data_IF_513931331767
#
_entry.id   IF_513931331767
#
_cell.length_a   1.000
_cell.length_b   1.000
_cell.length_c   1.000
_cell.angle_alpha   90.00
_cell.angle_beta   90.00
_cell.angle_gamma   90.00
#
_symmetry.space_group_name_H-M   'P 1'
#
loop_
_entity.id
_entity.type
_entity.pdbx_description
1 polymer ?
#
# COMPACT_ATOMS: atom_id res chain seq x y z
N UNK A 1 3.97 -17.19 -20.12
CA UNK A 1 3.80 -18.46 -19.60
C UNK A 1 2.45 -17.13 -19.31
N UNK A 2 0.96 -17.93 -19.24
CA UNK A 2 0.40 -17.01 -18.66
C UNK A 2 -0.14 -17.82 -17.12
N UNK A 3 -0.68 -16.85 -15.89
CA UNK A 3 -0.66 -17.62 -14.60
C UNK A 3 -2.17 -18.19 -14.68
N UNK A 4 -2.17 -19.14 -14.48
CA UNK A 4 -3.34 -19.78 -13.97
C UNK A 4 -3.89 -19.34 -13.23
N UNK A 5 -5.37 -18.90 -13.35
CA UNK A 5 -6.14 -17.86 -12.56
C UNK A 5 -6.72 -19.29 -11.49
N UNK A 6 -6.94 -19.10 -10.63
CA UNK A 6 -8.24 -20.63 -9.93
C UNK A 6 -9.08 -20.39 -10.35
N UNK A 7 -9.93 -21.93 -10.94
CA UNK A 7 -11.18 -22.08 -10.91
C UNK A 7 -12.18 -21.26 -10.06
N UNK A 8 -13.17 -21.03 -10.72
CA UNK A 8 -14.17 -20.59 -9.84
C UNK A 8 -15.15 -21.87 -9.63
N UNK A 9 -15.20 -22.48 -7.99
CA UNK A 9 -16.45 -23.04 -7.43
C UNK A 9 -18.24 -22.51 -7.32
N UNK A 10 -18.55 -23.23 -7.56
CA UNK A 10 -20.16 -23.01 -7.78
C UNK A 10 -20.55 -21.76 -7.02
N UNK A 11 -20.49 -21.21 -6.09
CA UNK A 11 -20.69 -20.04 -4.93
C UNK A 11 -19.98 -18.74 -5.18
N UNK A 12 -21.19 -17.91 -5.24
CA UNK A 12 -21.00 -16.78 -5.55
C UNK A 12 -19.58 -16.09 -5.12
N UNK A 13 -19.16 -16.13 -3.81
CA UNK A 13 -18.00 -15.82 -3.45
C UNK A 13 -16.86 -16.25 -4.43
N UNK A 14 -16.88 -17.39 -4.78
CA UNK A 14 -15.66 -17.92 -5.20
C UNK A 14 -15.84 -17.79 -6.97
N UNK A 15 -17.09 -17.45 -7.44
CA UNK A 15 -17.25 -16.81 -8.95
C UNK A 15 -16.53 -15.10 -8.83
N UNK A 16 -16.87 -14.43 -7.80
CA UNK A 16 -16.96 -12.75 -7.96
C UNK A 16 -15.29 -13.15 -7.54
N UNK A 17 -14.73 -13.68 -6.77
CA UNK A 17 -13.34 -13.68 -6.19
C UNK A 17 -12.33 -14.03 -7.61
N UNK A 18 -13.17 -15.13 -8.90
CA UNK A 18 -12.33 -15.58 -10.05
C UNK A 18 -12.27 -13.93 -11.35
N UNK A 19 -13.87 -13.79 -11.21
CA UNK A 19 -13.78 -12.37 -12.12
C UNK A 19 -12.71 -11.26 -11.43
N UNK A 20 -12.87 -10.68 -10.36
CA UNK A 20 -12.14 -9.64 -9.85
C UNK A 20 -10.45 -9.73 -9.96
N UNK A 21 -9.91 -11.33 -9.89
CA UNK A 21 -8.89 -11.86 -9.93
C UNK A 21 -8.16 -11.81 -11.97
N UNK A 22 -9.59 -12.06 -12.47
CA UNK A 22 -9.42 -11.73 -14.19
C UNK A 22 -9.61 -10.21 -14.44
N UNK A 23 -10.35 -9.44 -13.93
CA UNK A 23 -9.85 -7.57 -14.01
C UNK A 23 -8.44 -7.24 -13.70
N UNK A 24 -8.33 -7.73 -12.76
CA UNK A 24 -6.63 -7.71 -12.33
C UNK A 24 -5.77 -7.69 -13.32
N UNK A 25 -6.23 -8.96 -14.02
CA UNK A 25 -4.97 -9.48 -15.74
C UNK A 25 -5.44 -8.54 -16.24
N UNK A 26 -6.51 -8.28 -16.79
CA UNK A 26 -6.79 -7.66 -17.89
C UNK A 26 -6.47 -6.08 -17.81
N UNK A 27 -6.85 -5.27 -16.66
CA UNK A 27 -6.37 -4.14 -15.51
C UNK A 27 -4.91 -3.99 -15.81
N UNK A 28 -3.81 -4.66 -15.38
CA UNK A 28 -2.38 -4.36 -15.08
C UNK A 28 -1.57 -6.23 -15.35
N UNK A 29 -2.31 -6.80 -15.71
CA UNK A 29 -1.50 -7.83 -16.44
C UNK A 29 -1.06 -9.24 -15.51
N UNK A 30 -0.58 -10.17 -16.19
CA UNK A 30 -0.76 -11.42 -14.98
C UNK A 30 0.53 -11.35 -13.95
N UNK A 31 1.89 -10.50 -14.23
CA UNK A 31 2.57 -10.29 -13.40
C UNK A 31 2.48 -9.52 -12.01
N UNK A 32 1.53 -8.44 -12.38
CA UNK A 32 1.46 -7.92 -11.05
C UNK A 32 0.99 -8.76 -9.66
N UNK A 33 0.40 -9.81 -10.46
CA UNK A 33 -0.16 -10.83 -9.42
C UNK A 33 0.15 -12.00 -8.68
N UNK A 34 1.66 -11.87 -9.47
CA UNK A 34 2.91 -12.56 -8.79
C UNK A 34 3.57 -12.39 -7.94
N UNK A 35 3.78 -10.70 -7.63
CA UNK A 35 4.48 -10.29 -6.30
C UNK A 35 3.86 -11.07 -4.84
N UNK A 36 5.04 -10.88 -4.39
CA UNK A 36 4.42 -11.35 -2.73
C UNK A 36 5.49 -10.39 -1.75
N UNK A 37 4.75 -10.07 -0.04
CA UNK A 37 5.33 -9.72 0.65
C UNK A 37 4.37 -10.28 1.71
N UNK A 38 5.15 -9.53 3.00
CA UNK A 38 4.35 -9.77 4.19
C UNK A 38 3.27 -8.70 4.60
N UNK A 39 2.24 -9.17 5.40
CA UNK A 39 1.50 -8.30 5.58
C UNK A 39 1.58 -8.77 7.48
N UNK A 40 1.82 -7.31 8.01
CA UNK A 40 1.76 -7.50 9.37
C UNK A 40 0.65 -6.51 9.79
N UNK A 41 0.04 -7.46 10.77
CA UNK A 41 -1.06 -7.26 11.60
C UNK A 41 -0.77 -6.59 12.90
N UNK A 42 -1.38 -5.28 13.40
CA UNK A 42 -1.17 -4.62 14.37
C UNK A 42 -2.21 -4.25 15.19
N UNK A 43 -2.89 -4.41 16.29
CA UNK A 43 -3.38 -3.70 17.35
C UNK A 43 -3.08 -3.70 18.58
N UNK A 44 -3.74 -3.21 19.53
CA UNK A 44 -3.50 -2.60 20.74
C UNK A 44 -4.68 -3.35 21.51
N UNK A 45 -3.89 -3.97 22.82
CA UNK A 45 -5.37 -4.22 23.91
C UNK A 45 -5.97 -2.89 24.71
N UNK A 46 -7.37 -3.46 24.54
CA UNK A 46 -8.37 -2.58 25.42
C UNK A 46 -7.66 -1.00 26.33
N UNK A 47 -6.97 -2.14 27.23
CA UNK A 47 -6.05 -1.29 28.24
C UNK A 47 -5.37 -0.20 27.64
N UNK A 48 -4.66 -0.34 26.69
CA UNK A 48 -3.50 0.45 25.97
C UNK A 48 -4.45 1.51 25.38
N UNK A 49 -5.62 1.35 24.85
CA UNK A 49 -6.04 1.92 24.10
C UNK A 49 -7.35 2.82 25.21
N UNK A 50 -7.06 2.83 25.75
CA UNK A 50 -7.72 3.50 26.92
C UNK A 50 -6.66 4.52 27.70
N UNK A 51 -5.79 3.87 28.01
CA UNK A 51 -4.41 5.12 28.19
C UNK A 51 -4.35 5.87 27.34
N UNK A 52 -4.56 5.73 26.08
CA UNK A 52 -4.31 6.30 24.66
C UNK A 52 -5.20 7.53 24.12
N UNK A 53 -6.12 7.73 24.81
CA UNK A 53 -7.65 8.04 24.64
C UNK A 53 -9.16 7.91 24.45
N UNK A 54 -8.81 6.78 24.71
CA UNK A 54 -10.77 6.13 24.55
C UNK A 54 -11.27 5.93 22.99
N UNK A 55 -10.58 6.75 22.02
CA UNK A 55 -11.42 6.78 20.98
C UNK A 55 -9.92 6.28 19.04
N UNK A 56 -10.42 4.56 19.88
CA UNK A 56 -9.94 3.49 18.96
C UNK A 56 -9.50 4.04 17.62
N UNK A 57 -10.97 5.08 16.75
CA UNK A 57 -10.69 5.04 15.20
C UNK A 57 -9.55 6.26 14.96
N UNK A 58 -9.90 6.85 16.33
CA UNK A 58 -9.27 8.18 16.20
C UNK A 58 -7.15 8.07 16.33
N UNK A 59 -6.99 7.13 16.92
CA UNK A 59 -6.03 6.23 17.84
C UNK A 59 -5.18 5.56 16.31
N UNK A 60 -6.21 4.88 15.68
CA UNK A 60 -5.42 4.15 14.66
C UNK A 60 -5.00 4.87 13.26
N UNK A 61 -5.91 6.08 12.94
CA UNK A 61 -6.23 7.05 11.98
C UNK A 61 -4.33 7.75 12.14
N UNK A 62 -4.70 8.90 13.68
CA UNK A 62 -2.92 9.18 13.68
C UNK A 62 -1.72 8.05 13.91
N UNK A 63 -2.16 7.07 14.24
CA UNK A 63 -1.28 5.62 13.70
C UNK A 63 -0.56 5.64 12.33
N UNK A 64 -1.72 5.40 11.14
CA UNK A 64 -1.47 5.65 10.54
C UNK A 64 -0.66 6.51 9.61
N UNK A 65 -1.16 7.36 9.95
CA UNK A 65 -0.63 8.90 9.29
C UNK A 65 0.68 9.03 9.70
N UNK A 66 1.33 8.72 10.84
CA UNK A 66 2.68 8.71 11.41
C UNK A 66 3.44 7.77 10.81
N UNK A 67 2.57 6.19 10.65
CA UNK A 67 2.89 5.54 9.69
C UNK A 67 3.85 5.95 8.34
N UNK A 68 2.92 6.40 7.98
CA UNK A 68 3.30 7.26 6.55
C UNK A 68 4.23 7.91 6.28
N UNK A 69 4.60 9.17 7.07
CA UNK A 69 5.84 10.07 7.57
C UNK A 69 6.96 9.01 7.74
N UNK A 70 7.05 7.96 8.64
CA UNK A 70 8.30 7.49 9.25
C UNK A 70 7.94 6.35 7.71
N UNK A 71 7.59 5.84 7.09
CA UNK A 71 7.57 4.58 6.16
C UNK A 71 8.63 4.55 4.87
N UNK A 72 9.17 5.86 4.53
CA UNK A 72 10.33 6.08 3.70
C UNK A 72 11.60 5.18 4.67
N UNK A 73 11.72 6.13 5.72
CA UNK A 73 13.02 5.28 6.78
C UNK A 73 12.67 3.93 7.07
N UNK A 74 11.34 3.05 7.05
CA UNK A 74 11.38 1.72 7.38
C UNK A 74 12.00 1.19 5.90
N UNK A 75 11.63 1.48 4.93
CA UNK A 75 11.56 0.91 4.10
C UNK A 75 13.96 0.76 3.66
N UNK A 76 13.55 1.75 4.14
CA UNK A 76 15.35 2.45 3.89
C UNK A 76 16.15 1.39 4.72
N UNK A 77 15.66 0.71 5.90
CA UNK A 77 16.48 0.02 6.76
C UNK A 77 15.71 -1.73 6.36
N UNK A 78 14.76 -2.08 6.04
CA UNK A 78 13.90 -3.37 5.99
C UNK A 78 13.88 -3.51 4.38
N UNK A 79 14.17 -2.52 3.65
CA UNK A 79 13.59 -2.89 1.86
C UNK A 79 14.41 -3.86 1.67
N UNK A 80 14.26 -5.18 1.16
CA UNK A 80 14.94 -6.10 0.99
C UNK A 80 14.76 -7.01 -0.56
N UNK A 81 14.24 -5.75 -1.94
CA UNK A 81 13.77 -6.71 -3.02
C UNK A 81 14.46 -5.66 -3.96
N UNK A 82 15.42 -5.48 -4.27
CA UNK A 82 16.35 -4.83 -5.54
C UNK A 82 16.38 -5.23 -6.85
N UNK A 83 16.23 -7.00 -6.67
CA UNK A 83 16.25 -7.52 -7.66
C UNK A 83 15.31 -8.07 -8.22
N UNK A 84 15.09 -8.26 -9.28
CA UNK A 84 13.74 -9.00 -10.40
C UNK A 84 14.08 -9.72 -11.63
N UNK A 85 13.70 -10.79 -12.02
CA UNK A 85 13.94 -11.49 -13.21
C UNK A 85 13.42 -10.73 -13.99
N UNK A 86 13.77 -10.81 -15.34
CA UNK A 86 14.02 -9.64 -16.61
C UNK A 86 12.28 -9.97 -17.12
N UNK A 87 11.89 -11.25 -16.58
CA UNK A 87 10.70 -11.37 -17.54
C UNK A 87 9.32 -10.41 -16.59
N UNK A 88 9.50 -10.11 -15.21
CA UNK A 88 8.70 -9.47 -14.71
C UNK A 88 8.84 -7.77 -15.42
N UNK A 89 9.86 -7.48 -15.96
CA UNK A 89 9.92 -6.17 -16.67
C UNK A 89 9.57 -6.02 -18.12
N UNK A 90 9.12 -7.58 -18.80
CA UNK A 90 8.67 -7.31 -19.97
C UNK A 90 7.64 -6.61 -20.52
N UNK A 91 8.25 -5.72 -21.53
CA UNK A 91 7.22 -4.73 -22.20
C UNK A 91 6.78 -3.15 -21.34
N UNK A 92 8.36 -3.07 -20.48
CA UNK A 92 8.24 -1.97 -20.09
C UNK A 92 9.41 -1.49 -20.64
N UNK A 93 9.41 0.22 -20.69
CA UNK A 93 10.91 0.76 -21.24
C UNK A 93 11.23 1.81 -19.57
N UNK A 94 12.12 0.61 -19.19
CA UNK A 94 12.90 1.14 -17.76
C UNK A 94 14.18 0.82 -17.71
N UNK A 95 14.89 1.97 -17.42
CA UNK A 95 16.86 1.79 -17.45
C UNK A 95 17.12 1.24 -16.31
N UNK A 96 16.67 -0.12 -16.42
CA UNK A 96 17.63 -1.26 -15.21
C UNK A 96 18.96 -1.72 -15.71
N UNK A 97 19.87 -2.05 -14.37
CA UNK A 97 21.12 -3.02 -15.12
C UNK A 97 20.76 -4.38 -14.58
N UNK A 98 21.34 -5.26 -15.74
CA UNK A 98 21.52 -6.92 -15.51
C UNK A 98 22.50 -6.91 -14.19
N UNK A 99 22.03 -7.89 -13.72
CA UNK A 99 22.64 -8.45 -12.80
C UNK A 99 23.44 -9.94 -13.32
N UNK A 100 22.73 -10.92 -14.07
CA UNK A 100 23.53 -11.74 -15.11
C UNK A 100 22.14 -11.68 -16.34
N UNK A 101 22.63 -13.27 -16.82
CA UNK A 101 21.77 -13.56 -18.01
C UNK A 101 20.00 -13.58 -17.66
N UNK A 102 19.65 -13.83 -16.98
CA UNK A 102 18.20 -13.79 -16.18
C UNK A 102 17.41 -12.65 -15.79
N UNK A 103 18.09 -12.12 -14.72
CA UNK A 103 17.96 -11.21 -13.76
C UNK A 103 18.51 -9.61 -13.92
N UNK A 104 17.74 -8.66 -13.11
CA UNK A 104 17.69 -7.37 -13.44
C UNK A 104 18.34 -6.79 -12.15
N UNK A 105 18.61 -5.59 -11.52
CA UNK A 105 18.14 -4.56 -10.14
C UNK A 105 18.41 -3.33 -11.03
N UNK A 106 17.69 -2.57 -9.80
CA UNK A 106 17.80 -1.18 -10.09
C UNK A 106 19.03 -0.62 -9.06
N UNK A 107 20.19 0.03 -9.22
CA UNK A 107 21.14 0.70 -8.18
C UNK A 107 20.52 1.22 -6.86
N UNK A 108 21.46 0.71 -5.88
CA UNK A 108 20.64 1.50 -4.75
C UNK A 108 19.09 1.53 -4.26
N UNK A 109 18.67 0.69 -5.11
CA UNK A 109 16.93 0.21 -4.74
C UNK A 109 16.83 -0.23 -3.64
N UNK A 110 15.51 -0.17 -2.19
CA UNK A 110 15.63 -1.00 -1.13
C UNK A 110 14.38 -1.93 -2.07
N UNK A 111 13.17 -1.66 -2.47
CA UNK A 111 12.27 -2.49 -2.78
C UNK A 111 11.78 -2.22 -4.32
N UNK A 112 12.29 -2.90 -5.00
CA UNK A 112 11.54 -2.66 -6.38
C UNK A 112 9.73 -3.08 -6.29
N UNK A 113 9.01 -3.80 -5.23
CA UNK A 113 8.05 -4.34 -5.13
C UNK A 113 7.46 -3.08 -4.48
N UNK A 114 7.84 -1.99 -3.88
CA UNK A 114 7.25 -0.78 -3.34
C UNK A 114 7.36 0.24 -4.35
N UNK A 115 8.14 0.17 -5.61
CA UNK A 115 8.62 1.30 -6.24
C UNK A 115 7.48 1.11 -7.17
N UNK A 116 7.68 2.46 -8.50
CA UNK A 116 6.68 2.24 -9.82
C UNK A 116 6.86 1.08 -10.01
N UNK A 117 8.12 0.29 -10.46
CA UNK A 117 8.33 -0.79 -10.80
C UNK A 117 7.40 -2.33 -10.97
N UNK A 118 6.84 -2.79 -9.46
CA UNK A 118 6.22 -3.34 -8.40
C UNK A 118 4.45 -3.23 -8.63
N UNK A 119 4.34 -3.37 -7.46
CA UNK A 119 2.81 -3.32 -7.27
C UNK A 119 1.86 -2.09 -7.13
N UNK A 120 2.18 -1.01 -7.97
CA UNK A 120 1.86 0.19 -8.48
C UNK A 120 0.37 0.28 -9.58
N UNK A 121 -0.37 1.76 -9.15
CA UNK A 121 -1.06 2.33 -9.57
C UNK A 121 -0.67 3.52 -9.59
N UNK A 122 -0.77 4.19 -11.07
CA UNK A 122 -1.10 5.37 -11.43
C UNK A 122 -2.20 6.10 -11.22
N UNK A 123 -3.29 5.56 -11.20
CA UNK A 123 -4.72 5.98 -10.93
C UNK A 123 -5.10 6.38 -9.10
N UNK A 124 -4.27 5.43 -8.40
CA UNK A 124 -4.53 5.37 -6.99
C UNK A 124 -3.46 6.16 -6.67
N UNK A 125 -2.20 6.42 -7.15
CA UNK A 125 -1.23 7.52 -6.86
C UNK A 125 -1.68 8.97 -6.86
N UNK A 126 -2.51 9.45 -7.90
CA UNK A 126 -3.42 10.41 -7.88
C UNK A 126 -4.10 10.90 -6.67
N UNK A 127 -4.35 10.44 -6.20
CA UNK A 127 -5.37 10.74 -4.78
C UNK A 127 -4.63 9.80 -3.95
N UNK A 128 -3.56 10.37 -3.31
CA UNK A 128 -3.07 9.81 -1.82
C UNK A 128 -4.17 10.24 -1.17
N UNK A 129 -4.39 8.67 -0.05
CA UNK A 129 -5.29 8.86 1.14
C UNK A 129 -4.07 9.07 2.38
N UNK A 130 -5.01 9.92 3.11
CA UNK A 130 -4.06 11.08 4.22
C UNK A 130 -4.40 10.26 5.34
N UNK A 131 -5.54 9.24 5.70
CA UNK A 131 -5.89 9.50 6.83
C UNK A 131 -6.31 10.17 7.79
N UNK A 132 -6.67 11.43 7.14
CA UNK A 132 -7.03 12.45 7.92
C UNK A 132 -8.37 12.22 9.00
N UNK A 133 -9.35 11.09 8.40
CA UNK A 133 -10.48 10.91 8.47
C UNK A 133 -11.22 9.86 8.32
N UNK A 134 -11.86 8.94 8.88
CA UNK A 134 -12.17 7.26 8.43
C UNK A 134 -13.73 8.04 7.50
N UNK A 135 -14.40 8.70 7.74
CA UNK A 135 -15.39 9.55 6.27
C UNK A 135 -14.26 9.80 5.03
N UNK A 136 -13.43 10.57 5.11
CA UNK A 136 -12.54 10.95 3.81
C UNK A 136 -12.06 9.66 3.45
N UNK A 137 -11.73 8.39 4.15
CA UNK A 137 -11.41 7.36 4.02
C UNK A 137 -12.20 6.57 2.95
N UNK A 138 -13.75 6.75 3.88
CA UNK A 138 -14.85 5.29 3.38
C UNK A 138 -15.36 6.16 2.31
N UNK A 139 -15.49 7.31 2.00
CA UNK A 139 -15.81 8.09 0.80
C UNK A 139 -14.52 8.27 -0.77
N UNK A 140 -13.61 8.04 -0.34
CA UNK A 140 -12.90 8.10 -1.30
C UNK A 140 -12.50 5.98 -1.83
N UNK A 141 -12.72 5.29 -1.16
CA UNK A 141 -12.88 4.21 -1.38
C UNK A 141 -14.37 3.43 -2.04
N UNK A 142 -15.67 4.71 -1.70
CA UNK A 142 -16.74 4.68 -2.82
C UNK A 142 -16.50 5.28 -3.73
N UNK A 143 -15.84 6.31 -3.73
CA UNK A 143 -15.72 7.52 -5.35
C UNK A 143 -14.89 6.39 -6.32
N UNK A 144 -13.72 5.14 -5.68
CA UNK A 144 -13.13 4.52 -6.67
C UNK A 144 -13.76 3.21 -7.27
N UNK A 145 -14.16 2.87 -6.62
CA UNK A 145 -15.83 1.74 -7.03
C UNK A 145 -16.80 1.94 -7.66
N UNK A 146 -17.15 3.38 -7.48
CA UNK A 146 -18.73 3.45 -8.23
C UNK A 146 -17.97 4.86 -9.35
N UNK A 147 -17.10 5.18 -9.70
CA UNK A 147 -16.55 6.36 -10.57
C UNK A 147 -16.16 5.59 -11.39
N UNK A 148 -16.62 5.80 -12.66
CA UNK A 148 -16.16 5.13 -14.15
C UNK A 148 -14.55 5.59 -14.17
N UNK A 149 -13.54 4.57 -14.87
CA UNK A 149 -12.20 5.05 -14.93
C UNK A 149 -12.10 4.99 -16.29
N UNK A 150 -11.66 6.25 -17.01
CA UNK A 150 -12.03 6.51 -18.57
C UNK A 150 -10.64 4.58 -18.93
N UNK A 151 -9.61 4.84 -18.40
CA UNK A 151 -8.08 3.80 -18.42
C UNK A 151 -9.28 2.17 -18.77
N UNK A 152 -9.83 2.20 -18.10
CA UNK A 152 -10.10 0.46 -17.75
C UNK A 152 -11.79 0.66 -18.45
N UNK A 153 -11.90 1.77 -19.29
CA UNK A 153 -13.24 1.51 -20.30
C UNK A 153 -13.79 0.31 -21.07
N UNK A 154 -12.78 0.44 -21.76
CA UNK A 154 -12.77 -0.70 -23.25
C UNK A 154 -12.46 -2.47 -22.23
N UNK A 155 -12.20 -2.78 -21.19
CA UNK A 155 -12.28 -4.18 -20.55
C UNK A 155 -13.88 -3.81 -20.17
N UNK A 156 -14.38 -4.99 -20.99
CA UNK A 156 -16.15 -5.58 -21.29
C UNK A 156 -16.79 -5.81 -20.06
N UNK A 157 -17.42 -4.92 -19.39
CA UNK A 157 -18.43 -5.44 -18.43
C UNK A 157 -19.77 -6.65 -18.65
N UNK A 158 -20.32 -6.70 -20.08
CA UNK A 158 -20.83 -7.41 -20.17
C UNK A 158 -20.42 -8.96 -20.16
N UNK A 159 -18.99 -8.91 -20.82
CA UNK A 159 -18.05 -10.10 -21.01
C UNK A 159 -17.92 -10.85 -20.09
N UNK A 160 -18.02 -9.94 -18.83
CA UNK A 160 -17.49 -10.37 -17.28
C UNK A 160 -16.14 -10.31 -17.32
N UNK A 161 -15.47 -9.71 -17.87
CA UNK A 161 -13.97 -9.50 -18.21
C UNK A 161 -13.29 -8.60 -16.88
N UNK A 162 -14.02 -7.90 -15.94
CA UNK A 162 -14.02 -7.17 -15.17
C UNK A 162 -14.95 -7.21 -13.79
N UNK A 163 -15.22 -6.66 -12.85
CA UNK A 163 -15.94 -6.50 -11.58
C UNK A 163 -16.87 -5.10 -11.92
N UNK A 164 -16.21 -4.15 -12.12
CA UNK A 164 -16.48 -2.65 -12.24
C UNK A 164 -15.53 -2.20 -13.17
N UNK A 165 -15.76 -0.51 -13.60
CA UNK A 165 -15.49 0.16 -14.69
C UNK A 165 -14.99 0.98 -13.75
N UNK A 166 -14.80 0.88 -12.27
CA UNK A 166 -13.99 1.73 -11.09
C UNK A 166 -12.47 2.00 -11.11
N UNK A 167 -12.23 2.98 -10.53
CA UNK A 167 -10.52 2.97 -10.45
C UNK A 167 -10.03 1.68 -9.15
N UNK A 168 -11.17 1.28 -8.65
CA UNK A 168 -10.75 0.11 -8.06
C UNK A 168 -12.12 -0.74 -8.74
N UNK A 169 -11.82 -2.37 -8.49
CA UNK A 169 -12.75 -3.31 -8.13
C UNK A 169 -13.48 -3.57 -6.93
N UNK A 170 -13.21 -3.73 -6.44
CA UNK A 170 -13.51 -3.39 -4.77
C UNK A 170 -12.09 -3.51 -3.56
N UNK A 171 -12.50 -3.17 -2.31
CA UNK A 171 -11.85 -2.58 -1.41
C UNK A 171 -10.29 -3.52 -1.45
N UNK A 172 -10.41 -4.60 -1.84
CA UNK A 172 -8.78 -5.32 -1.83
C UNK A 172 -7.82 -4.75 -2.63
N UNK A 173 -8.42 -4.55 -3.41
CA UNK A 173 -7.25 -3.83 -4.75
C UNK A 173 -6.88 -2.50 -4.30
N UNK A 174 -7.41 -1.44 -3.42
CA UNK A 174 -6.55 -0.43 -2.78
C UNK A 174 -5.06 -0.82 -2.46
N UNK A 175 -4.68 0.01 -3.24
CA UNK A 175 -3.33 0.16 -2.69
C UNK A 175 -2.34 1.00 -2.15
N UNK A 176 -2.15 0.90 -0.64
CA UNK A 176 -2.28 1.34 0.06
C UNK A 176 -0.93 0.59 1.29
N UNK A 177 0.09 1.32 1.84
CA UNK A 177 1.67 0.89 2.80
C UNK A 177 0.57 0.23 3.56
N UNK A 178 -0.20 1.26 4.42
CA UNK A 178 -1.05 0.84 5.53
C UNK A 178 -2.54 0.58 5.52
N UNK A 179 -3.23 -0.39 6.14
CA UNK A 179 -4.47 -0.21 5.83
C UNK A 179 -5.29 -0.78 7.16
N UNK A 180 -6.23 0.23 7.81
CA UNK A 180 -7.31 0.17 8.38
C UNK A 180 -8.31 -0.86 8.05
N UNK A 181 -8.24 -1.71 8.96
CA UNK A 181 -9.42 -2.65 8.99
C UNK A 181 -10.18 -3.03 9.92
N UNK A 182 -11.58 -2.84 10.02
CA UNK A 182 -13.15 -3.37 10.86
C UNK A 182 -12.84 -5.08 11.43
N UNK A 183 -13.56 -5.40 12.26
CA UNK A 183 -13.75 -6.68 12.77
C UNK A 183 -13.99 -7.77 11.49
N UNK A 184 -13.45 -8.59 11.64
CA UNK A 184 -12.94 -9.66 10.37
C UNK A 184 -14.98 -10.56 10.51
N UNK A 185 -15.67 -10.22 9.41
CA UNK A 185 -16.90 -11.27 8.99
C UNK A 185 -17.02 -11.85 8.15
N UNK A 186 -17.01 -12.70 7.95
CA UNK A 186 -17.53 -13.69 6.60
C UNK A 186 -18.60 -12.99 5.59
N UNK A 187 -19.39 -12.68 6.44
CA UNK A 187 -20.98 -12.28 6.13
C UNK A 187 -20.97 -10.72 5.45
N UNK A 188 -20.48 -9.72 5.94
CA UNK A 188 -20.52 -8.22 5.83
C UNK A 188 -18.95 -8.19 5.34
N UNK A 189 -19.11 -7.16 4.01
CA UNK A 189 -17.91 -6.65 3.23
C UNK A 189 -16.84 -5.54 4.37
N UNK A 190 -15.90 -5.77 4.24
CA UNK A 190 -14.65 -4.98 4.90
C UNK A 190 -14.98 -3.01 4.66
N UNK A 191 -15.53 -3.28 4.06
CA UNK A 191 -16.42 -1.09 3.90
C UNK A 191 -17.29 -1.34 4.77
N UNK A 192 -18.28 -1.69 4.88
CA UNK A 192 -18.99 -2.08 6.02
C UNK A 192 -18.86 -1.96 7.45
N UNK A 193 -18.07 -2.73 7.72
CA UNK A 193 -17.64 -3.01 9.12
C UNK A 193 -16.35 -1.92 9.69
N UNK A 194 -15.62 -1.64 9.01
CA UNK A 194 -15.38 -0.06 9.49
C UNK A 194 -16.31 0.59 9.65
N UNK A 195 -17.26 0.79 8.44
CA UNK A 195 -18.37 2.10 8.40
C UNK A 195 -19.16 2.02 9.72
N UNK A 196 -19.58 0.84 10.46
CA UNK A 196 -20.40 0.44 11.52
C UNK A 196 -19.65 0.25 12.64
N UNK A 197 -18.79 -0.38 12.97
CA UNK A 197 -17.66 -0.42 13.97
C UNK A 197 -16.42 0.01 14.09
N UNK A 198 -15.76 1.32 12.93
CA UNK A 198 -14.57 1.80 13.15
C UNK A 198 -13.58 0.80 13.11
N UNK A 199 -12.13 1.24 13.12
CA UNK A 199 -10.95 0.69 12.91
C UNK A 199 -10.70 -0.64 14.15
N UNK A 200 -10.55 -1.68 13.77
CA UNK A 200 -10.50 -2.99 14.84
C UNK A 200 -8.32 -3.08 15.09
N UNK A 201 -7.77 -2.70 13.96
CA UNK A 201 -6.53 -3.26 13.77
C UNK A 201 -6.35 -2.73 12.40
N UNK A 202 -4.22 -2.69 12.56
CA UNK A 202 -3.99 -2.12 10.80
C UNK A 202 -3.50 -3.06 10.40
N UNK A 203 -2.57 -3.18 9.25
CA UNK A 203 -2.49 -4.06 8.57
C UNK A 203 -0.92 -3.03 7.42
N UNK A 204 0.06 -3.49 7.66
CA UNK A 204 1.09 -3.01 7.05
C UNK A 204 1.15 -4.31 6.48
N UNK A 205 0.54 -3.37 4.69
CA UNK A 205 1.47 -4.56 3.61
C UNK A 205 2.75 -4.52 2.65
N UNK A 206 3.43 -3.33 2.82
CA UNK A 206 4.32 -3.22 2.11
C UNK A 206 5.63 -3.63 2.51
N UNK A 207 5.70 -4.74 3.48
CA UNK A 207 7.07 -5.28 3.85
C UNK A 207 7.67 -6.33 3.00
N UNK A 208 8.79 -6.45 2.26
CA UNK A 208 9.21 -7.69 1.45
C UNK A 208 9.85 -8.78 2.27
N UNK A 209 9.76 -9.45 1.53
CA UNK A 209 9.95 -11.10 1.88
C UNK A 209 11.51 -11.36 2.00
N UNK A 210 12.11 -11.04 3.43
CA UNK A 210 13.28 -10.84 3.83
C UNK A 210 13.75 -12.38 3.60
N UNK A 211 15.25 -12.46 2.06
CA UNK A 211 15.17 -13.66 1.49
C UNK A 211 16.74 -14.55 2.84
N UNK A 212 17.18 -13.66 3.78
CA UNK A 212 17.63 -14.60 4.48
C UNK A 212 16.94 -15.06 5.63
N UNK A 213 15.43 -15.30 5.68
CA UNK A 213 14.23 -15.84 6.63
C UNK A 213 13.76 -16.89 5.81
N UNK A 214 13.81 -18.04 6.73
CA UNK A 214 13.15 -19.30 6.07
C UNK A 214 11.53 -18.93 5.91
N UNK A 215 11.36 -18.06 6.66
CA UNK A 215 9.50 -17.64 6.41
C UNK A 215 9.06 -16.11 5.95
N UNK A 216 10.20 -15.48 5.50
CA UNK A 216 10.21 -14.23 5.24
C UNK A 216 10.28 -13.04 5.78
N UNK A 217 9.95 -13.27 7.14
CA UNK A 217 10.29 -12.37 8.06
C UNK A 217 11.16 -12.72 9.24
N UNK A 218 12.18 -11.77 9.73
CA UNK A 218 12.94 -12.18 10.87
C UNK A 218 12.39 -11.77 11.87
N UNK A 219 12.68 -12.09 13.30
CA UNK A 219 12.04 -11.94 14.89
C UNK A 219 12.46 -10.48 15.21
N UNK A 220 13.39 -9.64 14.39
CA UNK A 220 14.14 -8.66 14.63
C UNK A 220 13.42 -7.47 14.06
N UNK A 221 12.85 -7.92 12.56
CA UNK A 221 12.05 -7.29 12.07
C UNK A 221 10.72 -6.93 12.36
N UNK A 222 10.07 -8.05 13.00
CA UNK A 222 8.88 -8.11 13.88
C UNK A 222 8.75 -6.88 14.99
N UNK A 223 9.77 -7.14 15.37
CA UNK A 223 9.71 -6.45 17.14
C UNK A 223 10.53 -4.36 16.54
N UNK A 224 11.21 -4.52 15.52
CA UNK A 224 11.51 -3.49 15.23
C UNK A 224 9.90 -2.62 14.45
N UNK A 225 9.11 -4.03 13.60
CA UNK A 225 7.68 -3.16 13.16
C UNK A 225 6.84 -2.71 14.16
N UNK A 226 6.90 -3.60 15.75
CA UNK A 226 6.11 -3.01 16.49
C UNK A 226 6.77 -2.23 17.37
N UNK A 227 7.88 -1.48 17.44
CA UNK A 227 8.49 -0.71 17.79
C UNK A 227 8.75 0.71 17.23
N UNK A 228 8.21 0.62 15.74
CA UNK A 228 7.61 1.69 15.03
C UNK A 228 6.08 2.07 15.17
N UNK A 229 5.19 1.29 15.44
CA UNK A 229 4.06 1.70 15.56
C UNK A 229 3.81 2.15 16.83
N UNK A 230 4.22 1.00 18.03
CA UNK A 230 4.56 2.51 19.66
C UNK A 230 4.63 3.34 19.19
N UNK A 231 6.13 3.58 18.56
CA UNK A 231 6.40 5.35 18.59
C UNK A 231 5.26 6.33 17.60
N UNK A 232 4.79 5.22 16.62
CA UNK A 232 3.42 6.08 15.70
C UNK A 232 2.50 6.31 16.80
N UNK A 233 1.80 5.61 17.65
CA UNK A 233 0.99 5.86 18.62
C UNK A 233 1.36 6.99 19.88
N UNK A 234 2.35 7.16 20.27
CA UNK A 234 3.00 7.76 21.07
C UNK A 234 3.49 9.26 20.48
N UNK A 235 3.34 9.37 19.76
CA UNK A 235 4.10 10.77 18.32
C UNK A 235 2.61 11.45 18.24
N UNK A 236 3.01 12.77 18.12
CA UNK A 236 2.13 13.88 18.10
C UNK A 236 2.04 13.25 16.25
N UNK A 237 0.08 13.67 15.81
CA UNK A 237 0.23 13.08 15.03
C UNK A 237 -1.22 14.06 14.12
N UNK A 238 -0.52 15.27 13.91
CA UNK A 238 -1.39 16.18 12.83
C UNK A 238 -1.77 15.93 11.88
N UNK A 239 -3.01 16.51 11.39
CA UNK A 239 -3.58 16.04 9.94
C UNK A 239 -2.58 16.44 8.35
N UNK A 240 -2.22 15.27 7.78
CA UNK A 240 -1.68 15.69 6.52
C UNK A 240 -2.31 16.27 5.44
N UNK A 241 -1.53 17.76 5.14
CA UNK A 241 -1.66 18.59 4.16
C UNK A 241 -1.83 17.92 2.89
N UNK A 242 -2.05 18.32 1.79
CA UNK A 242 -1.77 17.95 0.29
C UNK A 242 -0.16 18.18 -0.37
N UNK A 243 0.38 19.51 0.44
CA UNK A 243 2.30 19.75 0.16
C UNK A 243 2.92 18.47 0.81
N UNK A 244 2.26 17.90 2.27
CA UNK A 244 3.09 17.09 3.04
C UNK A 244 2.80 15.41 2.67
N UNK A 245 1.46 15.57 1.35
CA UNK A 245 1.25 14.23 1.21
C UNK A 245 2.40 14.04 0.07
N UNK A 246 2.39 15.09 -0.76
CA UNK A 246 3.52 14.87 -1.93
C UNK A 246 4.84 14.55 -1.53
N UNK A 247 5.35 15.36 -0.28
CA UNK A 247 6.92 15.29 0.11
C UNK A 247 6.56 13.51 0.43
N UNK A 248 5.65 12.93 1.06
CA UNK A 248 5.38 11.49 1.91
C UNK A 248 5.82 10.69 0.85
N UNK A 249 4.69 10.68 -0.78
CA UNK A 249 4.91 10.30 -1.86
C UNK A 249 6.40 10.03 -2.54
N UNK A 250 6.76 11.43 -2.60
CA UNK A 250 8.23 11.28 -3.27
C UNK A 250 9.44 10.28 -2.43
N UNK A 251 8.98 10.86 -1.04
CA UNK A 251 9.97 9.85 -0.20
C UNK A 251 9.72 8.80 -0.11
N UNK A 252 8.80 8.05 -0.10
CA UNK A 252 8.48 6.47 -0.69
C UNK A 252 9.61 6.38 -1.70
N UNK A 253 8.66 7.45 -2.68
CA UNK A 253 9.72 6.85 -3.99
C UNK A 253 11.13 7.24 -4.22
N UNK A 254 11.72 7.57 -3.73
CA UNK A 254 13.31 8.20 -3.38
C UNK A 254 13.59 7.13 -2.55
N UNK A 255 13.12 6.54 -1.34
CA UNK A 255 13.96 5.01 -0.65
C UNK A 255 13.66 3.79 -1.20
N UNK A 256 12.33 3.62 -2.18
CA UNK A 256 12.04 2.25 -2.96
C UNK A 256 12.96 2.53 -4.07
N UNK A 257 13.29 3.44 -4.76
CA UNK A 257 14.24 3.66 -5.80
C UNK A 257 15.59 3.98 -6.17
N UNK A 258 15.80 5.04 -4.72
CA UNK A 258 17.12 5.15 -4.94
C UNK A 258 18.17 4.72 -3.51
N UNK A 259 17.25 4.55 -2.22
CA UNK A 259 17.41 3.63 -1.59
C UNK A 259 18.45 4.98 -0.32
N UNK A 260 19.42 4.36 -0.02
CA UNK A 260 20.37 4.78 0.98
C UNK A 260 21.14 6.14 0.43
N UNK A 261 21.25 6.40 -0.80
CA UNK A 261 21.43 7.43 -1.49
C UNK A 261 20.86 8.38 -1.56
N UNK A 262 19.79 8.49 -0.90
CA UNK A 262 18.75 9.28 -1.15
C UNK A 262 18.54 10.58 -0.14
N UNK A 263 18.36 12.24 -0.50
CA UNK A 263 17.57 12.61 0.51
C UNK A 263 16.44 12.87 0.61
N UNK A 264 16.03 13.05 2.06
CA UNK A 264 14.22 12.92 2.48
C UNK A 264 13.81 14.71 1.87
N UNK A 265 12.48 14.87 2.02
CA UNK A 265 11.92 15.78 1.53
C UNK A 265 11.26 16.05 2.71
N UNK A 266 11.58 17.25 3.63
CA UNK A 266 10.69 17.60 4.84
C UNK A 266 9.74 18.44 4.26
N UNK A 267 8.41 18.23 4.47
CA UNK A 267 7.36 19.47 4.38
C UNK A 267 7.39 20.55 5.41
N UNK A 268 7.15 21.91 4.88
CA UNK A 268 7.24 22.46 5.69
C UNK A 268 5.88 23.03 5.99
N UNK A 269 4.97 22.43 7.50
CA UNK A 269 4.19 23.65 7.87
C UNK A 269 4.01 24.44 8.40
N UNK A 270 3.13 25.55 7.47
CA UNK A 270 2.61 26.48 7.59
C UNK A 270 3.54 28.18 7.46
N UNK A 271 4.48 27.92 6.44
CA UNK A 271 5.08 29.34 5.91
C UNK A 271 4.75 29.37 5.07
N UNK A 272 3.78 30.93 4.72
CA UNK A 272 3.65 31.34 3.80
C UNK A 272 4.50 31.86 2.53
N UNK A 273 3.62 31.01 1.84
CA UNK A 273 4.28 30.60 -0.20
C UNK A 273 5.29 31.11 -0.48
N UNK A 274 6.61 30.85 0.32
CA UNK A 274 7.73 31.56 -0.90
C UNK A 274 9.33 30.36 0.07
N UNK A 275 9.17 29.60 0.89
CA UNK A 275 10.55 28.96 1.29
C UNK A 275 10.56 27.66 0.45
N UNK A 276 11.70 27.03 -0.58
CA UNK A 276 11.51 26.07 -1.04
C UNK A 276 11.94 24.46 0.33
N UNK A 277 11.33 23.04 -0.15
CA UNK A 277 11.46 22.37 0.69
C UNK A 277 13.03 22.28 1.27
N UNK A 278 13.50 22.26 2.77
CA UNK A 278 14.61 22.06 3.06
C UNK A 278 15.19 20.54 2.71
N UNK A 279 16.08 20.17 2.02
CA UNK A 279 16.55 18.74 2.23
C UNK A 279 17.32 18.96 3.26
N UNK A 280 16.80 17.62 3.83
CA UNK A 280 18.24 16.87 5.17
C UNK A 280 19.11 15.79 4.16
N UNK A 281 20.48 16.12 4.77
CA UNK A 281 21.02 14.71 4.45
C UNK A 281 21.20 13.88 5.17
#
# INVERSE_FOLDING_TARGET
KYIKLPPHRESNITKLAHLYRLGLRNRYGDKMQSTAGIHFNFSFSDSVIKALGNNKTEIYLGISRNFLRIFPLVLRLIGCSPVTHKSFLKGRNINIENLDEEDCFLPNSTSLRVSRLGYYSEEQDENFITFNSLDDYLVTIESYINNPNEKFRDISLDLKQQVNNGTIQMESELYNHIRPKGIISKEVRAYNQLKENGIEYLEIRSIDLNPYSNIGISLEDVEFLELVMIFCALSDSPLISDVESDCIKENIRRSSETGQNCNFIVGIENTTAEEPAKQVT
#
